data_IF_044612871715
#
_entry.id   IF_044612871715
#
_cell.length_a   1.000
_cell.length_b   1.000
_cell.length_c   1.000
_cell.angle_alpha   90.00
_cell.angle_beta   90.00
_cell.angle_gamma   90.00
#
_symmetry.space_group_name_H-M   'P 1'
#
loop_
_entity.id
_entity.type
_entity.pdbx_description
1 polymer ?
#
# COMPACT_ATOMS: atom_id res chain seq x y z
N UNK A 1 36.42 19.89 -5.43
CA UNK A 1 35.10 20.35 -5.29
C UNK A 1 34.13 20.43 -6.92
N UNK A 2 35.14 21.03 -7.52
CA UNK A 2 34.39 21.15 -9.07
C UNK A 2 34.60 19.39 -9.77
N UNK A 3 35.25 18.93 -10.32
CA UNK A 3 35.38 17.45 -10.46
C UNK A 3 33.91 17.00 -10.25
N UNK A 4 33.98 16.60 -8.80
CA UNK A 4 32.90 15.57 -8.00
C UNK A 4 31.37 16.76 -8.48
N UNK A 5 30.96 17.83 -8.63
CA UNK A 5 29.83 18.34 -9.11
C UNK A 5 29.48 18.12 -10.74
N UNK A 6 30.90 18.25 -11.64
CA UNK A 6 31.04 17.90 -13.08
C UNK A 6 30.21 16.16 -12.99
N UNK A 7 31.23 15.39 -12.27
CA UNK A 7 30.55 13.81 -12.32
C UNK A 7 29.21 13.89 -11.68
N UNK A 8 28.71 14.38 -10.66
CA UNK A 8 27.05 14.16 -10.79
C UNK A 8 26.37 14.85 -11.42
N UNK A 9 26.68 15.67 -12.04
CA UNK A 9 26.21 16.36 -13.43
C UNK A 9 25.55 15.49 -14.24
N UNK A 10 26.98 14.63 -14.89
CA UNK A 10 26.96 13.61 -16.14
C UNK A 10 26.11 12.35 -15.55
N UNK A 11 26.13 12.24 -14.39
CA UNK A 11 25.39 10.91 -14.02
C UNK A 11 24.22 10.91 -13.74
N UNK A 12 23.36 12.19 -13.81
CA UNK A 12 22.16 13.02 -13.61
C UNK A 12 21.44 12.80 -15.22
N UNK A 13 22.14 13.49 -15.91
CA UNK A 13 22.21 12.98 -17.63
C UNK A 13 22.09 11.96 -18.65
N UNK A 14 22.84 10.99 -17.31
CA UNK A 14 22.32 9.74 -18.34
C UNK A 14 21.51 8.85 -17.96
N UNK A 15 20.42 9.63 -16.90
CA UNK A 15 19.32 8.86 -16.30
C UNK A 15 18.15 9.07 -17.35
N UNK A 16 18.39 8.88 -18.69
CA UNK A 16 16.86 9.02 -19.53
C UNK A 16 16.32 7.89 -19.24
N UNK A 17 15.06 7.79 -19.33
CA UNK A 17 13.69 6.93 -18.38
C UNK A 17 13.72 6.12 -20.14
N UNK A 18 13.76 5.09 -20.18
CA UNK A 18 14.23 4.05 -21.26
C UNK A 18 12.65 3.22 -21.15
N UNK A 19 11.96 3.94 -22.00
CA UNK A 19 10.53 3.28 -22.23
C UNK A 19 10.29 2.05 -22.89
N UNK A 20 9.63 1.38 -22.21
CA UNK A 20 9.45 -0.25 -22.16
C UNK A 20 8.18 -0.48 -23.57
N UNK A 21 7.81 0.59 -24.15
CA UNK A 21 6.55 0.65 -24.76
C UNK A 21 7.34 0.70 -26.63
N UNK A 22 7.46 -0.22 -27.23
CA UNK A 22 7.95 0.22 -28.90
C UNK A 22 7.10 1.02 -29.80
N UNK A 23 7.65 1.75 -30.97
CA UNK A 23 6.75 2.61 -31.46
C UNK A 23 5.78 2.00 -32.20
N UNK A 24 5.88 0.50 -32.70
CA UNK A 24 5.10 -0.11 -33.55
C UNK A 24 3.82 -0.28 -32.58
N UNK A 25 3.65 -0.45 -31.40
CA UNK A 25 2.27 -0.57 -30.11
C UNK A 25 1.56 0.91 -30.04
N UNK A 26 2.26 2.10 -30.78
CA UNK A 26 1.70 3.31 -30.49
C UNK A 26 0.56 3.45 -31.20
N UNK A 27 -0.68 4.17 -30.69
CA UNK A 27 -1.96 4.00 -31.73
C UNK A 27 -1.91 5.18 -32.37
N UNK A 28 -2.37 5.64 -33.44
CA UNK A 28 -2.02 6.85 -34.15
C UNK A 28 -2.98 7.75 -32.80
N UNK A 29 -4.23 7.62 -32.93
CA UNK A 29 -4.36 8.81 -32.35
C UNK A 29 -4.61 9.02 -30.47
N UNK A 30 -3.67 10.30 -30.44
CA UNK A 30 -3.26 10.52 -28.81
C UNK A 30 -4.24 10.45 -27.67
N UNK A 31 -5.28 10.54 -27.71
CA UNK A 31 -6.00 10.27 -27.06
C UNK A 31 -6.27 8.88 -26.22
N UNK A 32 -6.42 7.94 -27.66
CA UNK A 32 -6.85 6.48 -27.39
C UNK A 32 -5.41 6.28 -26.52
N UNK A 33 -3.88 6.72 -27.00
CA UNK A 33 -2.94 6.34 -26.86
C UNK A 33 -2.51 6.69 -25.29
N UNK A 34 -3.08 7.99 -24.95
CA UNK A 34 -2.95 8.17 -23.38
C UNK A 34 -3.66 7.34 -22.70
N UNK A 35 -5.01 7.29 -22.89
CA UNK A 35 -5.66 6.34 -21.93
C UNK A 35 -5.06 4.94 -22.04
N UNK A 36 -4.68 4.53 -23.31
CA UNK A 36 -3.79 2.91 -22.77
C UNK A 36 -2.71 3.04 -22.14
N UNK A 37 -1.74 3.92 -22.78
CA UNK A 37 -0.98 3.61 -21.60
C UNK A 37 -1.26 4.03 -19.91
N UNK A 38 -2.17 5.30 -19.31
CA UNK A 38 -3.14 4.54 -18.34
C UNK A 38 -3.09 3.49 -17.89
N UNK A 39 -3.91 2.80 -18.20
CA UNK A 39 -4.59 1.63 -17.82
C UNK A 39 -3.74 0.53 -18.16
N UNK A 40 -2.42 0.63 -18.85
CA UNK A 40 -1.34 -0.20 -18.74
C UNK A 40 0.05 -0.15 -17.63
N UNK A 41 -0.31 1.23 -16.80
CA UNK A 41 0.41 1.30 -15.62
C UNK A 41 -0.43 0.86 -14.54
N UNK A 42 -1.66 0.38 -14.46
CA UNK A 42 -2.94 -0.40 -13.48
C UNK A 42 -2.49 -1.64 -13.65
N UNK A 43 -2.27 -2.53 -15.09
CA UNK A 43 -1.75 -3.56 -14.90
C UNK A 43 -0.46 -4.29 -15.23
N UNK A 44 -0.87 -5.31 -14.11
CA UNK A 44 0.40 -5.59 -13.93
C UNK A 44 1.13 -6.98 -15.09
N UNK A 45 2.28 -7.30 -15.17
CA UNK A 45 2.86 -8.31 -15.88
C UNK A 45 2.82 -9.72 -14.92
N UNK A 46 2.56 -10.56 -15.37
CA UNK A 46 2.05 -11.52 -14.73
C UNK A 46 3.54 -12.62 -14.79
N UNK A 47 4.53 -12.22 -15.38
CA UNK A 47 5.60 -13.07 -15.48
C UNK A 47 6.97 -12.25 -14.78
N UNK A 48 6.69 -10.71 -14.15
CA UNK A 48 7.99 -9.98 -13.89
C UNK A 48 7.50 -9.84 -12.55
N UNK A 49 8.66 -9.51 -11.89
CA UNK A 49 8.26 -8.88 -10.54
C UNK A 49 7.71 -8.35 -10.22
N UNK A 50 6.30 -8.04 -10.18
CA UNK A 50 5.37 -6.71 -10.02
C UNK A 50 5.45 -5.67 -10.47
N UNK A 51 5.77 -5.66 -11.84
CA UNK A 51 5.89 -4.51 -12.85
C UNK A 51 5.06 -4.07 -13.22
N UNK A 52 4.30 -2.77 -13.79
CA UNK A 52 3.26 -3.01 -14.94
C UNK A 52 3.38 -4.03 -16.28
N UNK A 53 2.61 -3.68 -16.84
CA UNK A 53 2.73 -4.02 -18.29
C UNK A 53 3.74 -2.57 -19.24
N UNK A 54 3.36 -1.63 -18.54
CA UNK A 54 4.03 -0.14 -19.42
C UNK A 54 4.99 -0.53 -18.68
N UNK A 55 5.51 -0.50 -17.86
CA UNK A 55 7.54 -0.83 -17.31
C UNK A 55 8.04 -1.98 -18.01
N UNK A 56 7.49 -3.16 -18.61
CA UNK A 56 7.85 -3.89 -18.55
C UNK A 56 8.29 -4.45 -20.21
N UNK A 57 9.48 -4.79 -20.03
CA UNK A 57 9.68 -5.08 -21.88
C UNK A 57 9.66 -7.09 -22.16
N UNK A 58 8.94 -7.90 -20.85
CA UNK A 58 8.57 -8.95 -21.04
C UNK A 58 7.33 -9.18 -22.28
N UNK A 59 7.51 -9.98 -23.59
CA UNK A 59 6.62 -11.07 -24.22
C UNK A 59 5.28 -10.50 -23.68
N UNK A 60 4.54 -11.16 -23.13
CA UNK A 60 3.53 -11.24 -22.62
C UNK A 60 3.13 -9.59 -22.14
N UNK A 61 4.04 -8.78 -21.69
CA UNK A 61 3.57 -7.49 -21.33
C UNK A 61 3.38 -6.85 -23.01
N UNK A 62 3.74 -7.16 -23.36
CA UNK A 62 4.01 -6.30 -24.90
C UNK A 62 2.22 -7.20 -25.62
N UNK A 63 1.94 -8.41 -25.62
CA UNK A 63 0.60 -8.66 -26.07
C UNK A 63 -0.52 -8.39 -25.13
N UNK A 64 -0.54 -8.24 -23.95
CA UNK A 64 -1.38 -7.62 -23.15
C UNK A 64 -1.39 -5.84 -23.36
N UNK A 65 -0.30 -5.15 -23.36
CA UNK A 65 -0.57 -3.95 -24.40
C UNK A 65 -0.72 -3.84 -25.59
N UNK A 66 -0.65 -4.57 -26.63
CA UNK A 66 -1.67 -4.97 -27.23
C UNK A 66 -3.03 -5.25 -27.50
N UNK A 67 -3.31 -6.30 -26.43
CA UNK A 67 -4.96 -6.74 -26.76
C UNK A 67 -5.64 -5.48 -25.98
N UNK A 68 -5.07 -4.89 -25.05
CA UNK A 68 -5.75 -3.72 -24.17
C UNK A 68 -5.88 -2.19 -25.60
N UNK A 69 -4.76 -2.05 -26.32
CA UNK A 69 -4.94 -1.71 -27.43
C UNK A 69 -6.08 -1.30 -28.61
N UNK A 70 -6.34 -2.55 -28.81
CA UNK A 70 -7.02 -3.57 -30.06
C UNK A 70 -8.52 -3.11 -29.24
N UNK A 71 -8.45 -3.52 -27.91
CA UNK A 71 -9.88 -2.93 -27.35
C UNK A 71 -10.06 -1.82 -27.17
N UNK A 72 -9.46 -1.23 -26.85
CA UNK A 72 -9.81 0.82 -27.21
C UNK A 72 -10.28 1.07 -28.21
N UNK A 73 -9.69 0.77 -29.58
CA UNK A 73 -9.89 0.74 -30.62
C UNK A 73 -11.36 0.00 -31.35
N UNK A 74 -11.89 -0.62 -30.78
CA UNK A 74 -13.25 -1.60 -30.41
C UNK A 74 -13.91 -0.14 -29.94
N UNK A 75 -13.84 0.70 -29.36
CA UNK A 75 -14.84 1.59 -28.60
C UNK A 75 -14.82 1.01 -27.30
N UNK A 76 -14.33 0.11 -26.31
CA UNK A 76 -14.67 -0.05 -25.31
C UNK A 76 -14.21 0.97 -24.14
N UNK A 77 -14.97 0.51 -22.82
CA UNK A 77 -14.88 2.05 -22.02
C UNK A 77 -13.57 1.34 -20.94
N UNK A 78 -12.82 1.92 -20.53
CA UNK A 78 -11.75 1.69 -19.49
C UNK A 78 -11.96 0.72 -18.60
N UNK A 79 -13.73 0.57 -18.03
CA UNK A 79 -13.72 -0.22 -16.86
C UNK A 79 -14.22 -1.55 -17.60
N UNK A 80 -14.44 -1.47 -18.96
CA UNK A 80 -14.81 -2.87 -20.19
C UNK A 80 -13.55 -3.47 -20.38
N UNK A 81 -12.84 -2.93 -20.81
CA UNK A 81 -11.30 -3.22 -21.45
C UNK A 81 -10.42 -4.00 -19.58
N UNK A 82 -10.08 -3.04 -18.70
CA UNK A 82 -9.93 -3.61 -17.22
C UNK A 82 -10.81 -4.81 -16.98
N UNK A 83 -12.07 -5.10 -17.24
CA UNK A 83 -13.06 -6.40 -16.48
C UNK A 83 -12.33 -7.53 -17.82
N UNK A 84 -12.29 -7.63 -19.36
CA UNK A 84 -12.15 -8.51 -19.90
C UNK A 84 -10.57 -8.71 -19.65
N UNK A 85 -10.21 -8.26 -19.28
CA UNK A 85 -8.34 -8.91 -18.87
C UNK A 85 -8.66 -9.23 -17.45
N UNK A 86 -9.19 -8.58 -16.44
CA UNK A 86 -9.28 -9.60 -15.38
C UNK A 86 -10.17 -11.09 -15.74
N UNK A 87 -11.90 -10.92 -16.49
CA UNK A 87 -11.93 -12.43 -16.59
C UNK A 87 -10.97 -13.21 -17.30
N UNK A 88 -10.20 -13.02 -18.09
CA UNK A 88 -9.43 -13.76 -18.67
C UNK A 88 -8.29 -14.19 -18.43
N UNK A 89 -7.31 -13.39 -17.63
CA UNK A 89 -5.97 -13.72 -16.46
C UNK A 89 -6.62 -13.94 -15.07
N UNK A 90 -7.84 -13.35 -14.61
CA UNK A 90 -7.24 -13.23 -13.06
C UNK A 90 -7.57 -12.20 -12.51
N UNK A 91 -7.81 -11.94 -11.27
CA UNK A 91 -7.98 -10.22 -10.78
C UNK A 91 -6.45 -10.11 -10.41
N UNK A 92 -5.55 -10.82 -10.04
CA UNK A 92 -3.89 -10.74 -9.93
C UNK A 92 -3.62 -10.05 -10.99
N UNK A 93 -4.41 -10.20 -12.07
CA UNK A 93 -3.55 -8.53 -13.33
C UNK A 93 -3.59 -7.68 -12.58
N UNK A 94 -4.31 -7.30 -12.18
CA UNK A 94 -4.12 -5.74 -11.56
C UNK A 94 -3.08 -5.35 -10.43
N UNK A 95 -2.71 -4.15 -10.45
CA UNK A 95 -1.52 -3.75 -9.75
C UNK A 95 -2.05 -3.24 -8.09
N UNK A 96 -3.31 -2.63 -8.32
CA UNK A 96 -4.51 -2.29 -7.16
C UNK A 96 -5.48 -3.11 -7.10
N UNK A 97 -5.65 -3.77 -5.65
CA UNK A 97 -6.67 -4.41 -5.17
C UNK A 97 -8.35 -3.55 -5.69
N UNK A 98 -9.00 -4.01 -6.83
CA UNK A 98 -10.81 -3.28 -6.57
C UNK A 98 -11.08 -3.15 -5.37
N UNK A 99 -11.95 -2.55 -5.16
CA UNK A 99 -12.48 -2.24 -3.56
C UNK A 99 -14.04 -2.61 -4.12
N UNK A 100 -14.15 -4.00 -4.07
CA UNK A 100 -15.59 -4.84 -4.54
C UNK A 100 -15.55 -6.39 -3.51
N UNK A 101 -16.67 -6.47 -3.21
CA UNK A 101 -16.46 -8.00 -2.63
C UNK A 101 -15.77 -8.21 -1.47
N UNK A 102 -15.09 -9.44 -2.14
CA UNK A 102 -14.50 -9.98 -0.32
C UNK A 102 -12.78 -8.92 -0.67
N UNK A 103 -12.42 -8.12 -1.27
CA UNK A 103 -11.54 -7.17 -1.04
C UNK A 103 -11.72 -6.00 -0.63
N UNK A 104 -12.50 -5.82 0.29
CA UNK A 104 -13.54 -4.59 1.50
C UNK A 104 -12.52 -5.32 2.78
N UNK A 105 -12.48 -6.31 2.93
CA UNK A 105 -11.55 -7.05 3.93
C UNK A 105 -10.30 -6.51 4.14
N UNK A 106 -9.62 -6.02 2.83
CA UNK A 106 -8.48 -5.46 3.01
C UNK A 106 -7.91 -4.39 3.15
N UNK A 107 -9.08 -3.43 2.81
CA UNK A 107 -9.87 -2.02 3.20
C UNK A 107 -9.85 -1.66 4.67
N UNK A 108 -10.64 -2.50 5.23
CA UNK A 108 -11.73 -2.24 6.53
C UNK A 108 -11.11 -2.56 7.09
N UNK A 109 -10.57 -3.93 6.91
CA UNK A 109 -9.85 -4.87 7.90
C UNK A 109 -9.11 -4.14 9.18
N UNK A 110 -7.89 -3.11 9.00
CA UNK A 110 -7.04 -2.64 9.95
C UNK A 110 -7.49 -1.87 10.68
N UNK A 111 -8.79 -1.21 9.73
CA UNK A 111 -9.44 0.28 11.36
C UNK A 111 -10.05 -0.53 11.78
N UNK A 112 -10.67 -2.04 11.35
CA UNK A 112 -11.84 -2.66 12.76
C UNK A 112 -10.56 -3.09 13.84
N UNK A 113 -9.33 -3.57 13.34
CA UNK A 113 -8.42 -4.04 14.45
C UNK A 113 -8.20 -2.76 15.37
N UNK A 114 -8.47 -1.96 14.94
CA UNK A 114 -8.05 -0.24 15.30
C UNK A 114 -8.99 -0.05 16.56
N UNK A 115 -10.14 0.02 15.89
CA UNK A 115 -10.92 0.24 16.80
C UNK A 115 -11.44 -0.97 18.00
N UNK A 116 -10.97 -2.03 17.71
CA UNK A 116 -11.60 -3.18 18.58
C UNK A 116 -10.29 -3.14 19.56
N UNK A 117 -9.10 -2.82 18.96
CA UNK A 117 -7.99 -2.52 19.90
C UNK A 117 -8.14 -1.29 20.67
N UNK A 118 -8.87 -0.23 20.39
CA UNK A 118 -8.25 1.11 21.27
C UNK A 118 -9.80 0.88 22.19
N UNK A 119 -10.49 0.17 21.66
CA UNK A 119 -11.89 -0.43 23.01
C UNK A 119 -11.39 -0.97 23.89
N UNK A 120 -10.40 -2.30 23.64
CA UNK A 120 -10.31 -3.45 24.72
C UNK A 120 -9.46 -2.61 25.37
N UNK A 121 -8.76 -1.86 25.03
CA UNK A 121 -7.40 -0.93 25.69
C UNK A 121 -8.01 0.37 26.33
N UNK A 122 -9.21 0.79 26.83
CA UNK A 122 -9.52 1.61 27.20
C UNK A 122 -10.45 1.09 28.24
N UNK A 123 -10.98 0.18 27.33
CA UNK A 123 -12.16 -0.87 29.21
C UNK A 123 -10.93 -1.72 30.17
N UNK A 124 -9.92 -1.47 29.34
CA UNK A 124 -8.81 -2.46 30.61
C UNK A 124 -8.36 -1.01 31.58
N UNK A 125 -7.97 -0.34 30.71
CA UNK A 125 -7.71 0.82 31.76
C UNK A 125 -8.65 1.37 32.63
N UNK A 126 -10.22 1.64 32.47
CA UNK A 126 -11.43 1.79 33.21
C UNK A 126 -11.30 0.88 34.22
N UNK A 127 -11.31 -0.65 33.66
CA UNK A 127 -11.40 -1.67 34.99
C UNK A 127 -9.71 -1.22 35.85
N UNK A 128 -8.61 -1.00 35.26
CA UNK A 128 -7.43 -0.85 36.14
C UNK A 128 -7.98 0.36 37.28
N UNK A 129 -8.24 1.58 36.63
CA UNK A 129 -8.91 2.67 37.08
C UNK A 129 -9.89 2.49 38.39
N UNK A 130 -10.56 1.59 37.81
CA UNK A 130 -11.49 1.50 39.43
C UNK A 130 -11.15 0.20 40.61
N UNK A 131 -10.11 -0.68 39.93
CA UNK A 131 -9.79 -1.33 40.70
C UNK A 131 -8.53 -0.92 41.91
N UNK A 132 -7.58 0.20 41.48
CA UNK A 132 -7.13 0.95 41.94
C UNK A 132 -7.73 1.59 43.61
N UNK A 133 -8.77 2.31 42.65
CA UNK A 133 -9.46 3.35 43.40
C UNK A 133 -10.01 2.22 44.71
N UNK A 134 -10.02 0.75 44.66
CA UNK A 134 -10.71 -0.32 45.77
C UNK A 134 -9.84 -1.13 46.62
N UNK A 135 -8.44 -0.35 46.06
CA UNK A 135 -7.20 -1.34 46.52
C UNK A 135 -6.87 -1.20 48.00
N UNK A 136 -7.05 -1.85 49.19
CA UNK A 136 -6.68 -1.40 50.33
C UNK A 136 -5.27 -1.37 50.53
N UNK A 137 -4.66 -1.87 49.32
CA UNK A 137 -3.02 -2.47 50.08
C UNK A 137 -2.24 -1.01 49.60
N UNK A 138 -3.03 0.26 48.66
CA UNK A 138 -2.73 1.48 48.97
C UNK A 138 -2.57 2.02 50.73
N UNK A 139 -3.00 1.92 51.35
CA UNK A 139 -3.21 2.28 52.89
C UNK A 139 -2.13 1.16 53.66
N UNK A 140 -1.13 1.89 53.61
CA UNK A 140 0.10 1.13 54.64
C UNK A 140 -0.79 0.79 55.88
N UNK A 141 -0.44 -0.75 56.58
CA UNK A 141 -0.80 -1.01 57.19
C UNK A 141 -0.24 -0.37 58.77
N UNK A 142 -0.94 0.03 60.32
CA UNK A 142 -0.41 1.02 60.86
C UNK A 142 0.65 0.52 61.44
N UNK A 143 1.29 -1.24 61.47
CA UNK A 143 2.77 -1.20 61.79
C UNK A 143 3.35 -0.78 60.70
N UNK A 144 3.20 -1.15 59.45
CA UNK A 144 3.65 -0.98 58.36
C UNK A 144 4.43 0.59 58.19
N UNK A 145 3.23 1.46 58.87
CA UNK A 145 3.64 2.84 59.35
C UNK A 145 4.37 3.17 59.96
N UNK A 146 4.19 2.26 61.55
CA UNK A 146 5.16 2.44 62.18
C UNK A 146 6.96 2.15 62.17
N UNK A 147 6.89 1.22 61.60
CA UNK A 147 8.51 0.81 60.78
C UNK A 147 9.03 1.84 60.02
N UNK A 148 7.95 2.32 59.00
CA UNK A 148 8.98 3.43 58.20
C UNK A 148 9.15 4.28 58.60
N UNK A 149 8.68 4.70 59.99
CA UNK A 149 9.02 5.91 60.91
C UNK A 149 9.26 5.67 61.50
N UNK A 150 10.28 4.48 62.10
CA UNK A 150 11.28 4.26 63.00
C UNK A 150 12.73 4.25 61.98
N UNK A 151 12.70 3.72 60.75
CA UNK A 151 13.92 4.32 60.13
C UNK A 151 13.85 5.51 59.54
N UNK A 152 13.40 6.34 59.35
CA UNK A 152 13.10 7.40 58.77
C UNK A 152 13.82 8.55 60.02
N UNK A 153 13.76 8.29 61.19
CA UNK A 153 13.86 8.90 62.07
C UNK A 153 15.43 8.49 62.92
N UNK A 154 15.78 7.27 62.41
CA UNK A 154 17.17 6.87 63.06
C UNK A 154 18.01 7.27 61.64
N UNK A 155 17.99 8.94 61.26
CA UNK A 155 19.38 9.29 60.27
C UNK A 155 19.21 10.62 60.31
#
# INVERSE_FOLDING_TARGET
>A
MRAWAIAFILLVWFALPVAAVEPDEVLSDPKLEQRARALSAELRCLVCQNQSIDDSNASLARDLRILLRERLTTGDSDEEVISFLVERYGEFVLLKPRFIGHNLILWLGPLFVLVVGAGALWSAQRRRAARGASDPATDLSKEERKSLKSLISDE
#
